data_IF_330865748502
#
_entry.id   IF_330865748502
#
_cell.length_a   1.000
_cell.length_b   1.000
_cell.length_c   1.000
_cell.angle_alpha   90.00
_cell.angle_beta   90.00
_cell.angle_gamma   90.00
#
_symmetry.space_group_name_H-M   'P 1'
#
loop_
_entity.id
_entity.type
_entity.pdbx_description
1 polymer ?
#
# COMPACT_ATOMS: atom_id res chain seq x y z
N UNK A 1 21.62 -4.55 -1.82
CA UNK A 1 20.93 -3.35 -1.12
C UNK A 1 22.23 -2.37 -0.28
N UNK A 2 21.61 -0.86 0.16
CA UNK A 2 22.49 -0.33 1.72
C UNK A 2 21.78 -0.69 2.74
N UNK A 3 21.81 -0.13 3.91
CA UNK A 3 21.09 0.28 5.08
C UNK A 3 20.02 0.79 4.81
N UNK A 4 20.28 2.21 4.42
CA UNK A 4 19.30 3.13 3.97
C UNK A 4 18.22 3.20 3.31
N UNK A 5 18.14 1.74 2.32
CA UNK A 5 17.58 1.85 1.16
C UNK A 5 16.44 0.48 2.01
N UNK A 6 17.13 0.03 2.97
CA UNK A 6 16.75 -1.54 3.63
C UNK A 6 15.90 -1.26 4.23
N UNK A 7 15.56 -0.18 5.40
CA UNK A 7 15.28 0.37 6.36
C UNK A 7 13.83 1.65 5.78
N UNK A 8 14.51 1.59 4.77
CA UNK A 8 13.13 2.61 3.60
C UNK A 8 11.93 1.34 3.53
N UNK A 9 12.06 0.16 3.41
CA UNK A 9 11.67 -0.92 3.35
C UNK A 9 10.15 -1.44 4.47
N UNK A 10 10.76 -0.75 5.78
CA UNK A 10 9.66 -0.94 6.38
C UNK A 10 9.13 0.24 6.45
N UNK A 11 9.66 1.80 6.14
CA UNK A 11 8.59 2.43 5.49
C UNK A 11 7.38 2.26 4.62
N UNK A 12 7.91 1.37 3.80
CA UNK A 12 7.13 0.96 2.86
C UNK A 12 5.83 -0.28 3.15
N UNK A 13 6.64 -0.65 4.07
CA UNK A 13 5.41 -1.89 5.19
C UNK A 13 4.68 -0.97 5.66
N UNK A 14 4.92 -0.11 6.39
CA UNK A 14 3.85 0.78 7.40
C UNK A 14 2.79 1.85 6.54
N UNK A 15 3.36 2.05 5.64
CA UNK A 15 2.35 2.84 4.27
C UNK A 15 1.25 2.51 4.08
N UNK A 16 1.42 1.11 3.01
CA UNK A 16 0.72 0.32 3.09
C UNK A 16 -0.58 0.26 3.55
N UNK A 17 -0.51 -0.42 4.80
CA UNK A 17 -2.16 -0.57 5.66
C UNK A 17 -2.48 0.67 5.88
N UNK A 18 -1.66 1.73 6.24
CA UNK A 18 -1.93 3.18 6.95
C UNK A 18 -3.09 3.69 5.40
N UNK A 19 -1.93 3.69 4.55
CA UNK A 19 -3.13 4.37 3.12
C UNK A 19 -4.41 3.18 3.07
N UNK A 20 -4.44 2.59 3.15
CA UNK A 20 -6.04 1.31 3.41
C UNK A 20 -6.71 2.34 4.72
N UNK A 21 -5.98 2.32 5.43
CA UNK A 21 -6.76 2.66 6.88
C UNK A 21 -7.47 4.48 6.37
N UNK A 22 -6.80 4.98 5.99
CA UNK A 22 -7.26 6.56 5.99
C UNK A 22 -8.51 6.56 4.74
N UNK A 23 -8.32 5.90 3.82
CA UNK A 23 -9.36 5.32 2.28
C UNK A 23 -10.71 4.84 3.00
N UNK A 24 -11.02 4.21 4.28
CA UNK A 24 -11.93 3.37 4.86
C UNK A 24 -12.52 4.42 5.71
N UNK A 25 -11.66 5.21 6.57
CA UNK A 25 -12.18 6.12 7.60
C UNK A 25 -12.53 7.53 6.54
N UNK A 26 -12.14 7.66 5.59
CA UNK A 26 -12.63 8.78 4.01
C UNK A 26 -13.63 8.54 3.81
N UNK A 27 -14.35 7.07 3.40
CA UNK A 27 -15.11 6.51 2.66
C UNK A 27 -16.51 7.22 4.10
N UNK A 28 -16.37 6.30 5.07
CA UNK A 28 -17.42 6.39 6.29
C UNK A 28 -17.72 7.51 6.71
N UNK A 29 -16.32 8.85 6.92
CA UNK A 29 -16.41 10.07 7.23
C UNK A 29 -17.63 10.91 5.84
N UNK A 30 -16.94 10.53 4.84
CA UNK A 30 -17.83 11.68 3.71
C UNK A 30 -19.11 10.57 2.91
N UNK A 31 -19.78 9.59 3.47
CA UNK A 31 -20.62 8.97 3.17
C UNK A 31 -22.23 9.19 4.34
N UNK A 32 -22.63 10.15 3.66
CA UNK A 32 -24.01 10.27 4.69
C UNK A 32 -24.90 10.17 3.60
N UNK A 33 -26.28 9.44 4.30
CA UNK A 33 -27.52 9.49 3.77
C UNK A 33 -28.44 10.70 3.86
N UNK A 34 -27.73 11.66 4.15
CA UNK A 34 -28.48 12.97 4.16
C UNK A 34 -27.58 14.08 2.34
N UNK A 35 -26.54 13.10 1.64
CA UNK A 35 -26.17 13.78 0.97
C UNK A 35 -25.34 15.21 0.70
N UNK A 36 -25.30 15.29 2.16
CA UNK A 36 -24.20 17.06 2.15
C UNK A 36 -23.08 17.08 2.08
N UNK A 37 -22.16 15.97 2.32
CA UNK A 37 -20.87 15.76 2.44
C UNK A 37 -20.09 15.46 1.00
N UNK A 38 -18.96 15.86 0.89
CA UNK A 38 -17.86 15.64 -0.57
C UNK A 38 -17.99 14.28 -0.66
N UNK A 39 -18.18 13.97 -1.93
CA UNK A 39 -18.00 12.22 -2.45
C UNK A 39 -18.62 11.91 -2.07
N UNK A 40 -20.42 11.91 -1.80
CA UNK A 40 -21.20 11.04 -0.95
C UNK A 40 -21.57 9.96 -1.89
N UNK A 41 -21.12 9.72 -2.90
CA UNK A 41 -21.63 8.48 -3.85
C UNK A 41 -20.72 6.87 -3.18
N UNK A 42 -21.46 5.91 -2.64
CA UNK A 42 -20.30 4.87 -2.22
C UNK A 42 -19.73 4.18 -3.19
N UNK A 43 -20.38 4.37 -4.41
CA UNK A 43 -19.73 3.62 -5.60
C UNK A 43 -18.26 4.27 -5.81
N UNK A 44 -18.17 5.24 -5.63
CA UNK A 44 -16.98 5.61 -6.31
C UNK A 44 -16.04 5.65 -5.11
N UNK A 45 -16.13 5.33 -3.61
CA UNK A 45 -15.30 4.90 -2.69
C UNK A 45 -15.19 3.18 -2.63
N UNK A 46 -15.89 2.68 -2.84
CA UNK A 46 -15.51 1.19 -3.75
C UNK A 46 -14.72 1.11 -4.55
N UNK A 47 -14.89 1.81 -5.79
CA UNK A 47 -13.57 1.86 -6.75
C UNK A 47 -12.24 1.99 -6.08
N UNK A 48 -12.11 2.79 -5.47
CA UNK A 48 -11.17 3.55 -4.99
C UNK A 48 -10.58 2.75 -4.07
N UNK A 49 -11.24 2.36 -3.33
CA UNK A 49 -10.23 1.79 -2.39
C UNK A 49 -10.07 -0.21 -3.43
N UNK A 50 -11.00 -0.64 -3.87
CA UNK A 50 -10.70 -1.90 -4.71
C UNK A 50 -9.39 -1.28 -5.34
N UNK A 51 -9.04 -0.39 -6.24
CA UNK A 51 -8.00 0.02 -6.83
C UNK A 51 -6.54 0.27 -5.90
N UNK A 52 -6.74 0.49 -5.44
CA UNK A 52 -5.49 1.26 -4.05
C UNK A 52 -5.50 -0.18 -3.21
N UNK A 53 -6.06 -1.12 -2.80
CA UNK A 53 -5.80 -2.13 -2.04
C UNK A 53 -5.02 -3.22 -2.90
N UNK A 54 -4.99 -3.57 -4.13
CA UNK A 54 -3.57 -4.25 -4.26
C UNK A 54 -2.36 -3.50 -4.60
N UNK A 55 -2.53 -1.98 -4.75
CA UNK A 55 -1.57 -1.39 -4.57
C UNK A 55 -0.56 -1.53 -3.30
N UNK A 56 -1.37 -1.42 -2.09
CA UNK A 56 -0.72 -1.22 -0.60
C UNK A 56 -0.06 -2.56 -0.43
N UNK A 57 -1.09 -3.63 -0.96
CA UNK A 57 -0.52 -5.01 -0.98
C UNK A 57 0.83 -5.41 -1.40
N UNK A 58 0.94 -4.93 -2.42
CA UNK A 58 2.48 -4.43 -3.03
C UNK A 58 3.64 -3.86 -2.45
N UNK A 59 3.01 -2.93 -1.98
CA UNK A 59 4.02 -2.03 -1.33
C UNK A 59 4.61 -2.53 0.52
N UNK A 60 3.74 -3.17 0.94
CA UNK A 60 3.84 -4.16 2.20
C UNK A 60 4.64 -5.40 1.61
N UNK A 61 4.49 -6.35 0.91
CA UNK A 61 5.17 -7.58 -0.04
C UNK A 61 6.30 -6.98 -0.52
N UNK A 62 6.82 -5.78 -0.77
CA UNK A 62 8.15 -5.22 -1.43
C UNK A 62 9.02 -4.67 -0.02
N UNK A 63 8.04 -3.74 0.80
CA UNK A 63 8.56 -3.44 2.16
C UNK A 63 9.44 -4.58 2.89
N UNK A 64 8.42 -5.30 2.71
CA UNK A 64 8.63 -6.78 3.54
C UNK A 64 9.82 -7.62 3.05
N UNK A 65 10.75 -7.57 2.13
CA UNK A 65 10.79 -8.40 1.21
C UNK A 65 12.62 -7.35 1.54
N UNK A 66 12.43 -6.01 1.07
CA UNK A 66 13.80 -5.27 1.52
C UNK A 66 14.01 -5.39 2.82
N UNK A 67 12.91 -5.74 3.77
CA UNK A 67 13.58 -5.55 5.04
C UNK A 67 14.05 -6.54 5.44
N UNK A 68 13.80 -8.01 5.12
CA UNK A 68 14.78 -8.87 5.23
C UNK A 68 15.99 -9.18 4.43
N UNK A 69 15.92 -8.25 3.45
CA UNK A 69 17.53 -8.51 2.81
C UNK A 69 17.44 -9.15 1.37
N UNK A 70 16.32 -9.63 1.31
CA UNK A 70 16.03 -10.22 -0.44
C UNK A 70 16.73 -9.70 -1.45
N UNK A 71 16.74 -7.96 -1.71
CA UNK A 71 16.85 -7.73 -2.66
C UNK A 71 18.79 -7.60 -2.22
N UNK A 72 18.86 -8.13 -1.29
CA UNK A 72 20.69 -7.16 -1.08
C UNK A 72 21.41 -7.99 -1.85
N UNK A 73 21.43 -9.25 -2.48
CA UNK A 73 21.77 -9.74 -4.34
C UNK A 73 20.57 -10.32 -4.81
N UNK A 74 20.92 -9.71 -6.37
CA UNK A 74 19.90 -10.23 -7.11
C UNK A 74 20.47 -11.16 -8.32
N UNK A 75 20.36 -12.28 -9.04
CA UNK A 75 20.77 -13.18 -9.63
C UNK A 75 21.00 -12.31 -11.31
N UNK A 76 21.93 -12.84 -11.54
CA UNK A 76 22.33 -11.61 -12.96
C UNK A 76 22.65 -12.74 -13.94
N UNK A 77 22.56 -14.35 -14.09
CA UNK A 77 22.88 -14.59 -14.95
C UNK A 77 21.58 -16.00 -14.29
N UNK A 78 20.95 -17.05 -15.23
CA UNK A 78 19.76 -17.93 -15.20
C UNK A 78 20.41 -19.46 -14.37
N UNK A 79 21.70 -19.07 -13.85
CA UNK A 79 22.19 -20.28 -13.56
C UNK A 79 22.67 -19.66 -12.46
N UNK A 80 22.13 -19.15 -11.23
CA UNK A 80 22.09 -18.20 -10.13
C UNK A 80 20.23 -18.28 -9.85
N UNK A 81 19.91 -18.62 -10.25
CA UNK A 81 18.12 -18.44 -10.00
C UNK A 81 17.94 -20.21 -9.37
#
# INVERSE_FOLDING_TARGET
>A
MNAFKRYFGLLLLLIGPLLIYELIVGAITNIDSNGTKDINNPIIWVIIITIFTPIAIGLVIFGWYAFRGEYDYLPTKSKEL
#
